data_IF_524578558967
#
_entry.id   IF_524578558967
#
_cell.length_a   1.000
_cell.length_b   1.000
_cell.length_c   1.000
_cell.angle_alpha   90.00
_cell.angle_beta   90.00
_cell.angle_gamma   90.00
#
_symmetry.space_group_name_H-M   'P 1'
#
loop_
_entity.id
_entity.type
_entity.pdbx_description
1 polymer ?
#
# COMPACT_ATOMS: atom_id res chain seq x y z
N UNK A 1 -13.04 9.99 -4.13
CA UNK A 1 -11.45 9.00 -3.96
C UNK A 1 -11.08 9.42 -4.65
N UNK A 2 -9.84 9.83 -4.45
CA UNK A 2 -8.70 9.68 -5.63
C UNK A 2 -7.86 8.43 -6.06
N UNK A 3 -6.98 8.54 -7.43
CA UNK A 3 -7.14 7.47 -8.30
C UNK A 3 -5.86 7.69 -9.19
N UNK A 4 -5.05 6.70 -8.89
CA UNK A 4 -3.39 7.01 -9.45
C UNK A 4 -4.04 6.20 -10.58
N UNK A 5 -3.30 6.91 -11.88
CA UNK A 5 -3.50 6.66 -13.01
C UNK A 5 -1.95 5.42 -13.78
N UNK A 6 -2.86 4.14 -14.02
CA UNK A 6 -1.68 3.44 -14.02
C UNK A 6 -1.01 2.84 -15.81
N UNK A 7 -2.00 3.16 -16.53
CA UNK A 7 -1.97 3.26 -18.05
C UNK A 7 -2.68 4.84 -18.18
N UNK A 8 -1.56 5.13 -19.34
CA UNK A 8 -2.28 6.52 -20.27
C UNK A 8 -3.81 6.32 -20.77
N UNK A 9 -4.70 7.22 -20.74
CA UNK A 9 -5.94 6.79 -21.14
C UNK A 9 -6.91 8.64 -21.85
N UNK A 10 -6.83 8.52 -22.77
CA UNK A 10 -8.23 9.50 -22.78
C UNK A 10 -9.94 9.73 -22.83
N UNK A 11 -10.05 10.69 -21.70
CA UNK A 11 -11.58 10.24 -21.38
C UNK A 11 -12.07 11.25 -21.49
N UNK A 12 -13.37 11.42 -21.00
CA UNK A 12 -14.71 12.81 -21.75
C UNK A 12 -14.86 13.56 -20.48
N UNK A 13 -14.03 14.54 -20.33
CA UNK A 13 -14.48 15.11 -18.77
C UNK A 13 -15.31 16.55 -19.32
N UNK A 14 -16.55 15.95 -19.25
CA UNK A 14 -17.66 17.30 -19.69
C UNK A 14 -17.74 17.22 -21.34
N UNK A 15 -17.06 18.79 -21.84
CA UNK A 15 -16.55 19.30 -23.26
C UNK A 15 -15.60 18.44 -23.67
N UNK A 16 -14.62 18.48 -22.88
CA UNK A 16 -13.35 18.41 -23.36
C UNK A 16 -12.48 17.01 -23.17
N UNK A 17 -12.10 16.39 -24.13
CA UNK A 17 -11.45 14.83 -24.36
C UNK A 17 -10.26 15.26 -23.52
N UNK A 18 -9.98 15.04 -21.81
CA UNK A 18 -8.71 15.50 -21.40
C UNK A 18 -8.01 13.80 -21.57
N UNK A 19 -6.47 14.05 -21.93
CA UNK A 19 -5.53 12.53 -21.85
C UNK A 19 -5.16 12.73 -20.78
N UNK A 20 -5.08 11.66 -19.64
CA UNK A 20 -4.47 11.22 -18.54
C UNK A 20 -3.26 10.74 -18.36
N UNK A 21 -2.01 10.78 -18.18
CA UNK A 21 -0.84 10.40 -18.24
C UNK A 21 -0.80 9.58 -17.31
N UNK A 22 0.05 8.24 -17.67
CA UNK A 22 0.95 7.68 -16.40
C UNK A 22 1.40 8.49 -15.42
N UNK A 23 0.66 7.63 -13.83
CA UNK A 23 1.34 8.31 -12.42
C UNK A 23 0.57 9.30 -12.25
N UNK A 24 -0.32 9.81 -13.35
CA UNK A 24 -1.32 11.10 -12.55
C UNK A 24 -2.10 10.86 -11.55
N UNK A 25 -2.80 11.39 -10.75
CA UNK A 25 -3.81 11.70 -9.41
C UNK A 25 -4.77 11.96 -10.19
N UNK A 26 -5.89 11.50 -10.21
CA UNK A 26 -7.07 11.78 -10.63
C UNK A 26 -8.03 12.00 -9.61
N UNK A 27 -9.28 12.74 -9.40
CA UNK A 27 -10.32 12.85 -8.84
C UNK A 27 -11.50 12.46 -9.42
N UNK A 28 -12.08 11.01 -9.19
CA UNK A 28 -13.43 10.80 -9.40
C UNK A 28 -14.58 10.07 -9.25
N UNK A 29 -15.92 10.43 -9.30
CA UNK A 29 -16.33 9.37 -8.58
C UNK A 29 -16.54 7.83 -8.82
N UNK A 30 -17.10 7.11 -7.84
CA UNK A 30 -16.51 5.62 -7.72
C UNK A 30 -17.55 4.73 -8.75
N UNK A 31 -18.75 5.17 -9.04
CA UNK A 31 -18.92 4.53 -10.46
C UNK A 31 -18.43 4.76 -12.03
N UNK A 32 -17.56 5.71 -11.90
CA UNK A 32 -17.07 5.89 -13.00
C UNK A 32 -15.97 5.24 -13.29
N UNK A 33 -14.94 5.33 -11.84
CA UNK A 33 -13.97 4.60 -11.60
C UNK A 33 -13.46 3.22 -11.58
N UNK A 34 -15.14 2.26 -11.19
CA UNK A 34 -15.17 1.00 -11.09
C UNK A 34 -14.75 0.32 -12.62
N UNK A 35 -15.19 1.04 -13.80
CA UNK A 35 -15.06 1.05 -15.08
C UNK A 35 -13.27 0.66 -15.49
N UNK A 36 -12.82 1.88 -15.37
CA UNK A 36 -11.41 2.01 -15.02
C UNK A 36 -10.77 1.02 -14.34
N UNK A 37 -10.82 0.93 -12.88
CA UNK A 37 -10.00 -0.06 -12.25
C UNK A 37 -10.29 -1.50 -12.61
N UNK A 38 -11.49 -1.95 -13.62
CA UNK A 38 -11.53 -3.27 -13.82
C UNK A 38 -11.11 -3.32 -15.43
N UNK A 39 -10.59 -2.44 -16.18
CA UNK A 39 -10.24 -2.38 -17.43
C UNK A 39 -8.84 -2.00 -17.27
N UNK A 40 -7.98 -1.95 -15.82
CA UNK A 40 -6.59 -1.57 -15.38
C UNK A 40 -6.08 -0.76 -15.55
N UNK A 41 -6.63 0.45 -15.81
CA UNK A 41 -6.28 1.99 -16.54
C UNK A 41 -5.70 2.60 -14.94
N UNK A 42 -6.30 2.60 -13.72
CA UNK A 42 -5.81 3.04 -12.76
C UNK A 42 -6.40 2.21 -11.64
N UNK A 43 -5.88 2.86 -10.22
CA UNK A 43 -6.02 2.54 -9.26
C UNK A 43 -6.49 3.36 -7.94
N UNK A 44 -7.21 2.76 -7.07
CA UNK A 44 -7.06 3.59 -5.86
C UNK A 44 -6.09 4.28 -5.23
N UNK A 45 -6.10 5.72 -4.98
CA UNK A 45 -4.87 6.25 -4.20
C UNK A 45 -5.44 5.92 -2.91
N UNK A 46 -5.13 4.80 -1.66
CA UNK A 46 -5.73 4.87 -0.69
C UNK A 46 -4.61 5.93 -0.07
N UNK A 47 -4.84 6.53 0.80
CA UNK A 47 -4.08 6.81 1.99
C UNK A 47 -3.67 5.97 3.02
N UNK A 48 -2.16 6.06 3.65
CA UNK A 48 -1.61 5.27 4.17
C UNK A 48 -1.93 4.98 6.09
N UNK A 49 -3.03 5.65 6.40
CA UNK A 49 -3.58 5.61 7.42
C UNK A 49 -4.91 4.49 7.02
N UNK A 50 -5.55 5.04 5.97
CA UNK A 50 -7.16 3.69 5.64
C UNK A 50 -6.20 2.56 4.95
N UNK A 51 -5.10 2.31 4.38
CA UNK A 51 -4.23 0.98 3.84
C UNK A 51 -3.94 0.26 5.82
N UNK A 52 -3.46 1.25 6.39
CA UNK A 52 -3.41 0.63 8.17
C UNK A 52 -4.58 -0.30 8.60
N UNK A 53 -5.44 0.83 8.50
CA UNK A 53 -7.00 0.17 9.54
C UNK A 53 -7.75 -0.90 8.05
N UNK A 54 -7.39 -0.75 7.04
CA UNK A 54 -7.73 -1.75 6.35
C UNK A 54 -6.79 -3.08 6.60
N UNK A 55 -5.75 -3.15 6.45
CA UNK A 55 -5.02 -3.91 6.82
C UNK A 55 -5.28 -4.69 8.04
N UNK A 56 -5.49 -3.99 9.29
CA UNK A 56 -6.27 -4.57 10.75
C UNK A 56 -7.17 -5.44 10.33
N UNK A 57 -8.01 -4.82 9.58
CA UNK A 57 -9.17 -5.27 9.11
C UNK A 57 -9.84 -6.74 8.06
N UNK A 58 -8.32 -6.50 7.41
CA UNK A 58 -8.47 -7.60 6.40
C UNK A 58 -7.85 -8.84 6.35
N UNK A 59 -6.87 -9.06 7.63
CA UNK A 59 -6.67 -10.66 8.24
C UNK A 59 -6.12 -10.98 9.53
N UNK A 60 -7.53 -11.30 9.76
CA UNK A 60 -7.35 -12.42 10.65
C UNK A 60 -6.55 -13.52 10.45
N UNK A 61 -5.07 -12.84 11.04
CA UNK A 61 -3.92 -14.00 11.22
C UNK A 61 -3.97 -15.47 10.72
N UNK A 62 -3.71 -16.25 9.29
CA UNK A 62 -4.03 -17.40 9.76
C UNK A 62 -3.38 -17.95 10.67
N UNK A 63 -3.56 -19.04 11.46
CA UNK A 63 -2.64 -19.20 12.61
C UNK A 63 -1.35 -20.07 12.80
N UNK A 64 -0.71 -20.49 11.23
CA UNK A 64 -0.07 -21.10 10.30
C UNK A 64 0.76 -19.64 9.44
N UNK A 65 0.50 -18.27 9.84
CA UNK A 65 1.29 -17.21 9.06
C UNK A 65 2.07 -16.97 10.48
N UNK A 66 3.09 -17.38 10.71
CA UNK A 66 4.84 -17.42 11.14
C UNK A 66 5.79 -16.39 10.55
N UNK A 67 5.39 -16.23 9.38
CA UNK A 67 6.32 -15.10 8.19
C UNK A 67 6.29 -13.54 8.37
N UNK A 68 6.60 -12.64 8.06
CA UNK A 68 6.12 -11.13 7.85
C UNK A 68 5.49 -10.93 6.79
N UNK A 69 4.20 -10.26 6.18
CA UNK A 69 3.86 -10.49 4.69
C UNK A 69 3.84 -9.04 4.37
N UNK A 70 3.73 -8.61 3.38
CA UNK A 70 2.93 -7.04 2.97
C UNK A 70 1.13 -7.25 2.47
N UNK A 71 0.89 -6.82 3.00
CA UNK A 71 -0.73 -6.88 2.35
C UNK A 71 -1.00 -6.10 0.91
N UNK A 72 -1.48 -6.47 0.56
CA UNK A 72 -2.35 -6.20 -0.91
C UNK A 72 -2.15 -4.60 -1.08
N UNK A 73 -2.84 -3.61 0.64
CA UNK A 73 -2.74 -2.29 0.79
C UNK A 73 -1.23 -1.58 0.88
N UNK A 74 0.02 -2.46 1.11
CA UNK A 74 1.11 -2.18 0.83
C UNK A 74 2.09 -1.64 2.32
N UNK A 75 1.20 -3.10 3.28
CA UNK A 75 1.40 -2.02 5.01
C UNK A 75 2.32 -3.56 5.22
N UNK A 76 3.12 -3.56 5.77
CA UNK A 76 4.43 -4.81 6.65
C UNK A 76 3.20 -5.71 7.83
N UNK A 77 2.96 -6.39 7.65
CA UNK A 77 2.13 -7.25 8.87
C UNK A 77 3.46 -8.07 9.64
N UNK A 78 3.84 -7.96 10.59
CA UNK A 78 4.60 -9.02 11.45
C UNK A 78 3.99 -9.43 12.45
N UNK A 79 3.39 -11.05 12.04
CA UNK A 79 2.39 -11.34 12.84
C UNK A 79 2.67 -12.09 14.51
N UNK A 80 2.73 -11.68 15.74
CA UNK A 80 3.38 -11.83 17.06
C UNK A 80 3.80 -13.42 17.22
N UNK A 81 3.25 -14.53 16.77
CA UNK A 81 4.01 -15.85 16.59
C UNK A 81 5.06 -15.97 15.55
N UNK A 82 5.51 -14.71 14.68
CA UNK A 82 6.36 -14.92 14.08
C UNK A 82 7.87 -15.13 15.02
N UNK A 83 9.48 -15.01 14.32
CA UNK A 83 10.46 -15.66 14.99
C UNK A 83 10.64 -13.79 15.44
N UNK A 84 11.11 -13.95 16.96
CA UNK A 84 11.71 -12.80 17.54
C UNK A 84 12.40 -11.61 16.59
N UNK A 85 13.61 -12.29 15.75
CA UNK A 85 13.89 -11.85 14.81
C UNK A 85 13.28 -10.79 14.19
N UNK A 86 12.22 -11.20 13.56
CA UNK A 86 11.28 -10.59 12.94
C UNK A 86 10.38 -9.15 14.12
N UNK A 87 10.56 -8.77 14.90
CA UNK A 87 9.84 -8.02 15.87
C UNK A 87 10.73 -6.86 16.10
N UNK A 88 10.75 -5.83 15.22
CA UNK A 88 11.79 -4.53 15.43
C UNK A 88 11.59 -4.15 16.93
N UNK A 89 10.50 -4.05 17.33
CA UNK A 89 10.22 -3.67 19.07
C UNK A 89 11.35 -4.83 20.17
N UNK A 90 11.77 -5.60 19.85
CA UNK A 90 12.48 -6.24 20.96
C UNK A 90 13.53 -6.35 20.58
N UNK A 91 14.62 -6.81 22.06
CA UNK A 91 15.56 -6.36 22.07
C UNK A 91 16.39 -7.13 20.84
N UNK A 92 17.42 -7.37 19.86
CA UNK A 92 18.04 -8.44 19.72
C UNK A 92 17.41 -8.22 17.86
N UNK A 93 16.10 -7.69 17.62
CA UNK A 93 14.98 -7.88 16.48
C UNK A 93 15.87 -7.40 15.21
N UNK A 94 15.62 -7.25 14.26
CA UNK A 94 16.23 -6.77 12.86
C UNK A 94 15.18 -5.70 12.66
N UNK A 95 16.22 -5.19 12.15
CA UNK A 95 15.55 -3.79 11.31
C UNK A 95 14.29 -4.25 10.29
N UNK A 96 13.21 -3.18 10.33
CA UNK A 96 11.79 -3.16 9.14
C UNK A 96 12.42 -3.06 7.89
N UNK A 97 13.63 -2.22 7.83
CA UNK A 97 14.46 -2.35 6.35
C UNK A 97 14.72 -3.75 5.94
N UNK A 98 15.68 -4.48 7.09
CA UNK A 98 16.12 -6.09 7.05
C UNK A 98 15.15 -6.89 6.48
N UNK A 99 13.87 -6.99 7.59
CA UNK A 99 12.68 -7.51 6.73
C UNK A 99 11.99 -7.16 5.74
N UNK A 100 12.16 -5.96 4.76
CA UNK A 100 11.42 -5.64 3.85
C UNK A 100 12.58 -6.25 2.75
N UNK A 101 14.02 -6.44 2.88
CA UNK A 101 14.82 -6.61 1.97
C UNK A 101 14.61 -8.42 1.89
N UNK A 102 14.29 -8.93 3.01
CA UNK A 102 14.08 -10.52 2.73
C UNK A 102 12.77 -10.48 1.95
N UNK A 103 11.83 -9.87 1.97
CA UNK A 103 10.64 -9.88 1.39
C UNK A 103 10.70 -9.07 0.03
N UNK A 104 12.18 -9.00 -0.52
CA UNK A 104 12.10 -8.34 -2.13
C UNK A 104 11.40 -7.29 -1.77
N UNK A 105 10.74 -6.70 -1.23
CA UNK A 105 10.25 -5.28 -1.61
C UNK A 105 10.66 -4.01 -1.35
N UNK A 106 11.98 -3.60 -1.37
CA UNK A 106 12.82 -3.05 -1.68
C UNK A 106 11.64 -1.47 -2.03
N UNK A 107 10.83 -1.41 -2.42
CA UNK A 107 10.17 -0.13 -2.81
C UNK A 107 9.63 -0.13 -1.94
N UNK A 108 9.43 -0.03 -0.89
CA UNK A 108 8.79 0.16 0.50
C UNK A 108 9.71 0.95 1.55
N UNK A 109 10.66 0.19 1.30
CA UNK A 109 12.00 0.96 1.99
C UNK A 109 11.86 2.85 2.66
N UNK A 110 11.34 3.39 1.46
CA UNK A 110 11.19 4.46 1.35
C UNK A 110 10.60 4.86 2.24
N UNK A 111 9.04 4.45 2.35
CA UNK A 111 7.83 4.25 3.09
C UNK A 111 8.43 4.67 4.48
N UNK A 112 9.29 3.35 5.02
CA UNK A 112 9.57 3.16 6.13
C UNK A 112 10.74 3.50 6.91
N UNK A 113 11.72 4.74 5.91
CA UNK A 113 12.42 5.29 6.22
C UNK A 113 12.29 6.57 6.51
N UNK A 114 11.23 7.29 6.10
CA UNK A 114 10.53 8.56 6.45
C UNK A 114 10.81 9.21 7.94
N UNK A 115 11.26 10.30 8.40
CA UNK A 115 11.16 10.59 9.54
C UNK A 115 10.26 11.17 10.48
N UNK A 116 8.96 11.31 9.98
CA UNK A 116 7.78 11.17 10.24
C UNK A 116 7.04 9.88 10.87
N UNK A 117 7.30 8.58 10.52
CA UNK A 117 7.38 7.37 11.51
C UNK A 117 7.55 7.36 12.32
N UNK A 118 8.48 7.81 13.01
CA UNK A 118 9.99 7.90 14.34
C UNK A 118 9.21 8.95 15.31
N UNK A 119 8.57 9.86 14.90
CA UNK A 119 8.40 11.15 15.96
C UNK A 119 6.59 11.07 16.05
N UNK A 120 6.29 9.90 16.23
CA UNK A 120 4.91 10.03 16.69
C UNK A 120 4.95 9.23 18.02
N UNK A 121 5.50 10.28 19.29
CA UNK A 121 5.53 10.31 20.67
C UNK A 121 5.34 11.45 21.28
#
# INVERSE_FOLDING_TARGET
MTYRVLKPFKAKTGEKVVEFKEGQVIKLPEQSAQKLIGAGKIEPQISYELAERMAIMDENCEPDQVKPYITNFGVLVIPYNSPAKYHYWKPGGQSICATLKELGRCDLIEKYTHPDYFNGN
#
